data_IF_736045098125
#
_entry.id   IF_736045098125
#
_cell.length_a   1.000
_cell.length_b   1.000
_cell.length_c   1.000
_cell.angle_alpha   90.00
_cell.angle_beta   90.00
_cell.angle_gamma   90.00
#
_symmetry.space_group_name_H-M   'P 1'
#
loop_
_entity.id
_entity.type
_entity.pdbx_description
1 polymer ?
#
# COMPACT_ATOMS: atom_id res chain seq x y z
N UNK A 1 -14.79 -33.95 -15.53
CA UNK A 1 -13.93 -32.63 -15.72
C UNK A 1 -14.09 -31.48 -15.00
N UNK A 2 -15.11 -30.67 -14.93
CA UNK A 2 -15.27 -29.41 -14.31
C UNK A 2 -15.37 -29.98 -12.12
N UNK A 3 -15.80 -30.90 -11.83
CA UNK A 3 -15.82 -31.48 -10.23
C UNK A 3 -14.02 -31.28 -9.80
N UNK A 4 -12.88 -31.75 -10.80
CA UNK A 4 -11.81 -32.06 -9.78
C UNK A 4 -10.88 -30.75 -10.30
N UNK A 5 -11.27 -30.28 -11.41
CA UNK A 5 -10.89 -28.23 -11.45
C UNK A 5 -11.20 -28.01 -10.16
N UNK A 6 -12.30 -27.80 -9.48
CA UNK A 6 -13.01 -27.13 -8.61
C UNK A 6 -12.51 -27.88 -7.05
N UNK A 7 -12.47 -29.12 -7.34
CA UNK A 7 -11.59 -29.34 -5.87
C UNK A 7 -10.49 -29.05 -5.84
N UNK A 8 -9.94 -29.13 -7.14
CA UNK A 8 -8.11 -28.57 -6.82
C UNK A 8 -7.79 -27.38 -6.76
N UNK A 9 -8.77 -26.31 -7.59
CA UNK A 9 -9.45 -24.88 -6.98
C UNK A 9 -9.53 -24.48 -5.53
N UNK A 10 -10.00 -25.82 -4.82
CA UNK A 10 -10.62 -25.62 -3.40
C UNK A 10 -9.62 -25.99 -2.27
N UNK A 11 -8.76 -27.26 -3.04
CA UNK A 11 -7.55 -27.36 -2.20
C UNK A 11 -6.72 -27.01 -2.18
N UNK A 12 -6.02 -25.81 -3.34
CA UNK A 12 -5.18 -24.58 -3.57
C UNK A 12 -5.73 -23.49 -2.55
N UNK A 13 -6.71 -23.38 -2.42
CA UNK A 13 -6.81 -21.81 -1.45
C UNK A 13 -7.41 -22.39 -0.40
N UNK A 14 -7.59 -24.08 0.18
CA UNK A 14 -7.48 -23.67 1.72
C UNK A 14 -5.95 -24.46 2.30
N UNK A 15 -5.24 -25.25 1.34
CA UNK A 15 -4.11 -25.42 1.92
C UNK A 15 -2.62 -24.35 1.38
N UNK A 16 -2.35 -23.82 0.61
CA UNK A 16 -1.91 -23.39 -0.33
C UNK A 16 -1.67 -21.99 -0.14
N UNK A 17 -2.76 -21.00 -0.55
CA UNK A 17 -3.02 -19.72 -0.18
C UNK A 17 -2.69 -19.24 1.39
N UNK A 18 -2.92 -19.97 2.36
CA UNK A 18 -2.49 -19.53 3.87
C UNK A 18 -0.96 -19.22 4.10
N UNK A 19 -0.43 -20.01 2.77
CA UNK A 19 1.25 -20.42 3.27
C UNK A 19 2.03 -19.14 2.60
N UNK A 20 0.96 -18.45 1.54
CA UNK A 20 1.87 -17.28 1.27
C UNK A 20 1.29 -15.61 1.76
N UNK A 21 0.36 -16.19 2.80
CA UNK A 21 -0.26 -14.87 3.51
C UNK A 21 0.47 -15.05 4.28
N UNK A 22 1.49 -13.52 4.10
CA UNK A 22 2.49 -13.42 4.89
C UNK A 22 1.86 -12.94 6.45
N UNK A 23 2.13 -13.96 7.67
CA UNK A 23 1.31 -13.60 9.15
C UNK A 23 2.09 -11.91 9.34
N UNK A 24 1.49 -11.34 9.53
CA UNK A 24 1.46 -10.07 9.80
C UNK A 24 0.95 -10.02 11.79
N UNK A 25 1.90 -11.35 12.02
CA UNK A 25 2.08 -11.05 13.26
C UNK A 25 2.55 -10.33 14.73
N UNK A 26 2.38 -9.06 14.13
CA UNK A 26 2.61 -8.27 15.14
C UNK A 26 1.59 -7.78 16.96
N UNK A 27 2.02 -8.32 17.29
CA UNK A 27 1.28 -8.39 18.88
C UNK A 27 1.74 -6.95 19.41
N UNK A 28 0.95 -6.24 19.47
CA UNK A 28 1.02 -4.89 20.53
C UNK A 28 0.87 -5.11 21.72
N UNK A 29 1.67 -6.00 22.34
CA UNK A 29 2.28 -6.09 23.75
C UNK A 29 2.92 -5.89 24.61
N UNK A 30 3.06 -4.91 26.17
CA UNK A 30 4.09 -4.54 26.31
C UNK A 30 4.71 -6.23 26.89
N UNK A 31 6.19 -6.26 26.49
CA UNK A 31 6.76 -7.38 27.50
C UNK A 31 8.02 -6.74 28.21
N UNK A 32 7.69 -7.04 29.21
CA UNK A 32 8.49 -6.91 30.67
C UNK A 32 9.73 -7.91 30.86
N UNK A 33 9.56 -8.78 29.98
CA UNK A 33 10.97 -10.10 29.76
C UNK A 33 11.83 -9.73 28.69
N UNK A 34 11.63 -8.99 28.12
CA UNK A 34 12.48 -8.74 26.68
C UNK A 34 13.99 -8.77 27.27
N UNK A 35 14.64 -9.85 26.84
CA UNK A 35 16.46 -10.19 27.27
C UNK A 35 16.91 -8.19 26.19
N UNK A 36 18.01 -7.84 27.22
CA UNK A 36 18.75 -6.91 26.41
C UNK A 36 19.50 -6.91 25.06
N UNK A 37 19.58 -8.33 24.96
CA UNK A 37 20.72 -8.82 23.82
C UNK A 37 19.72 -8.46 22.58
N UNK A 38 18.17 -8.82 23.01
CA UNK A 38 17.41 -8.98 21.97
C UNK A 38 16.70 -7.14 21.65
N UNK A 39 16.51 -6.86 22.31
CA UNK A 39 16.53 -4.98 22.36
C UNK A 39 17.55 -4.40 21.66
N UNK A 40 19.05 -4.45 22.10
CA UNK A 40 20.12 -4.01 21.30
C UNK A 40 20.26 -4.60 19.64
N UNK A 41 19.67 -6.06 19.85
CA UNK A 41 19.33 -6.38 18.03
C UNK A 41 18.71 -6.01 16.93
N UNK A 42 17.52 -5.64 18.10
CA UNK A 42 16.46 -4.70 17.54
C UNK A 42 16.47 -3.58 16.77
N UNK A 43 17.30 -2.78 17.83
CA UNK A 43 17.79 -1.48 17.81
C UNK A 43 18.67 -1.43 16.27
N UNK A 44 19.87 -2.50 16.33
CA UNK A 44 20.84 -2.42 15.04
C UNK A 44 20.17 -2.83 14.07
N UNK A 45 18.92 -3.69 14.08
CA UNK A 45 18.38 -3.94 12.63
C UNK A 45 16.85 -4.12 12.60
N UNK A 46 16.12 -2.88 12.99
CA UNK A 46 14.73 -2.50 13.02
C UNK A 46 14.08 -3.36 12.68
N UNK A 47 13.00 -3.85 13.00
CA UNK A 47 12.02 -4.69 12.39
C UNK A 47 11.01 -3.63 11.21
N UNK A 48 9.98 -4.47 10.67
CA UNK A 48 9.62 -3.83 9.42
C UNK A 48 8.74 -2.62 9.84
N UNK A 49 8.05 -3.07 10.85
CA UNK A 49 7.06 -2.17 11.49
C UNK A 49 7.48 -0.83 11.95
N UNK A 50 8.74 -0.77 12.71
CA UNK A 50 9.47 0.22 13.06
C UNK A 50 10.16 1.05 12.08
N UNK A 51 9.59 0.65 10.57
CA UNK A 51 10.56 1.44 9.44
C UNK A 51 9.71 2.57 9.66
N UNK A 52 10.14 3.70 8.65
CA UNK A 52 8.94 5.16 7.78
C UNK A 52 8.25 4.58 6.80
N UNK A 53 6.56 5.08 7.20
CA UNK A 53 6.03 5.12 5.82
C UNK A 53 5.85 6.73 5.98
N UNK A 54 5.54 6.95 4.12
CA UNK A 54 5.34 8.21 3.96
C UNK A 54 3.83 8.50 3.22
N UNK A 55 3.52 9.47 3.10
CA UNK A 55 2.26 10.40 2.34
C UNK A 55 2.46 10.12 1.31
N UNK A 56 2.38 9.26 0.15
CA UNK A 56 2.73 9.84 -1.63
C UNK A 56 1.31 10.13 -2.42
N UNK A 57 1.44 11.31 -2.78
CA UNK A 57 -0.06 12.14 -3.09
C UNK A 57 0.15 11.61 -4.58
N UNK A 58 -0.91 11.01 -4.93
CA UNK A 58 -1.62 11.23 -6.36
C UNK A 58 -2.44 12.37 -6.63
N UNK A 59 -1.70 13.31 -7.01
CA UNK A 59 -2.84 15.23 -7.56
C UNK A 59 -3.27 14.65 -8.60
N UNK A 60 -4.72 14.99 -8.39
CA UNK A 60 -5.24 15.09 -9.40
C UNK A 60 -5.65 13.40 -9.92
N UNK A 61 -5.36 12.64 -9.53
CA UNK A 61 -4.87 11.39 -9.67
C UNK A 61 -4.01 10.77 -10.71
N UNK A 62 -3.00 11.98 -11.08
CA UNK A 62 -1.80 11.95 -12.07
C UNK A 62 -1.01 10.96 -11.43
N UNK A 63 -1.17 9.65 -11.66
CA UNK A 63 0.39 8.70 -12.04
C UNK A 63 0.86 7.86 -12.81
N UNK A 64 2.13 7.72 -13.30
CA UNK A 64 1.89 6.77 -14.07
C UNK A 64 2.67 5.19 -13.74
N UNK A 65 2.89 3.97 -14.51
CA UNK A 65 2.99 3.19 -14.26
C UNK A 65 4.91 2.97 -14.52
N UNK A 66 5.46 3.93 -14.63
CA UNK A 66 6.81 4.61 -14.90
C UNK A 66 7.18 4.52 -13.41
N UNK A 67 6.24 5.94 -13.25
CA UNK A 67 6.40 6.53 -11.94
C UNK A 67 6.12 5.74 -10.62
N UNK A 68 5.38 5.23 -10.71
CA UNK A 68 4.99 3.90 -9.50
C UNK A 68 6.36 3.16 -9.20
N UNK A 69 6.65 2.57 -10.40
CA UNK A 69 7.93 1.83 -9.97
C UNK A 69 9.09 2.25 -9.83
N UNK A 70 9.46 3.87 -10.50
CA UNK A 70 10.37 4.18 -9.79
C UNK A 70 10.47 5.18 -8.66
N UNK A 71 9.00 5.38 -8.20
CA UNK A 71 9.11 5.83 -6.88
C UNK A 71 8.92 5.15 -5.99
N UNK A 72 8.51 3.84 -5.85
CA UNK A 72 8.47 2.64 -4.84
C UNK A 72 9.84 2.03 -4.66
N UNK A 73 10.44 1.86 -6.14
CA UNK A 73 11.99 1.31 -5.76
C UNK A 73 13.12 2.18 -4.99
N UNK A 74 12.62 3.61 -5.22
CA UNK A 74 13.68 4.83 -4.83
C UNK A 74 13.16 4.66 -3.00
N UNK A 75 11.99 4.32 -2.69
CA UNK A 75 11.68 4.29 -1.14
C UNK A 75 12.19 3.01 -0.50
N UNK A 76 12.28 1.93 -1.60
CA UNK A 76 13.22 1.34 -1.03
C UNK A 76 14.20 0.93 -0.72
N UNK A 77 14.85 1.50 -1.98
CA UNK A 77 16.81 1.74 -1.60
C UNK A 77 16.74 3.04 -0.59
N UNK A 78 15.82 3.62 -0.27
CA UNK A 78 16.29 4.93 0.88
C UNK A 78 15.81 4.10 2.26
N UNK A 79 15.58 2.95 2.49
CA UNK A 79 14.97 2.02 3.66
C UNK A 79 13.32 2.03 4.19
N UNK A 80 12.30 2.72 3.56
CA UNK A 80 11.05 2.80 3.78
C UNK A 80 10.56 1.53 4.02
N UNK A 81 9.35 1.38 4.92
CA UNK A 81 8.62 0.36 5.19
C UNK A 81 7.13 0.62 4.09
N UNK A 82 7.20 1.75 4.21
CA UNK A 82 5.89 1.78 2.94
C UNK A 82 5.67 3.31 2.63
N UNK A 83 4.28 2.61 2.18
CA UNK A 83 3.52 4.29 1.87
C UNK A 83 2.47 4.47 1.39
N UNK A 84 1.50 5.65 2.02
CA UNK A 84 0.17 5.49 1.99
C UNK A 84 -0.34 6.92 0.71
N UNK A 85 -1.02 5.90 -0.35
CA UNK A 85 -1.13 6.65 -1.52
C UNK A 85 -2.63 7.75 -0.73
N UNK A 86 -2.46 9.18 -1.30
CA UNK A 86 -3.21 9.67 -0.99
C UNK A 86 -3.81 10.38 -2.70
N UNK A 87 -4.87 10.01 -2.70
CA UNK A 87 -5.55 10.28 -4.37
C UNK A 87 -6.61 11.69 -3.58
N UNK A 88 -5.82 13.04 -3.92
CA UNK A 88 -6.76 14.43 -4.00
C UNK A 88 -6.47 14.90 -5.20
N UNK A 89 -7.19 16.37 -5.24
CA UNK A 89 -7.53 17.07 -6.15
C UNK A 89 -5.75 17.89 -6.33
N UNK A 90 -6.03 18.33 -7.43
CA UNK A 90 -4.63 19.43 -7.55
C UNK A 90 -5.01 20.60 -6.25
N UNK A 91 -3.56 21.55 -6.22
CA UNK A 91 -4.04 22.88 -5.44
C UNK A 91 -4.99 23.61 -5.96
N UNK A 92 -5.78 24.30 -4.61
CA UNK A 92 -6.48 25.46 -4.84
C UNK A 92 -6.39 27.10 -5.59
N UNK A 93 -4.69 26.91 -4.97
CA UNK A 93 -4.11 28.28 -5.15
C UNK A 93 -4.16 28.64 -6.82
N UNK A 94 -4.58 29.89 -7.33
CA UNK A 94 -4.63 30.49 -8.72
C UNK A 94 -3.09 31.01 -8.60
N UNK A 95 -1.83 30.68 -7.98
CA UNK A 95 -1.07 31.22 -8.26
C UNK A 95 0.30 30.15 -8.66
N UNK A 96 -0.76 29.08 -8.16
CA UNK A 96 0.53 27.26 -8.96
C UNK A 96 -0.28 27.15 -9.73
N UNK A 97 0.78 26.14 -10.57
CA UNK A 97 0.56 25.32 -12.19
C UNK A 97 -0.37 24.12 -11.26
N UNK A 98 -1.30 24.23 -11.54
CA UNK A 98 -2.41 22.71 -11.34
C UNK A 98 -1.98 21.82 -12.16
N UNK A 99 -1.96 20.59 -11.51
CA UNK A 99 -1.59 19.00 -11.60
C UNK A 99 -2.79 18.92 -12.97
N UNK A 100 -1.98 18.10 -13.84
CA UNK A 100 -3.06 17.75 -15.00
C UNK A 100 -3.87 16.64 -14.67
N UNK A 101 -4.82 16.53 -15.15
CA UNK A 101 -5.89 15.14 -14.72
C UNK A 101 -5.51 14.06 -15.12
N UNK A 102 -5.27 13.14 -14.09
CA UNK A 102 -4.88 11.64 -14.36
C UNK A 102 -6.27 10.92 -14.21
N UNK A 103 -6.25 9.71 -14.09
CA UNK A 103 -7.57 8.72 -14.50
C UNK A 103 -8.28 9.09 -12.54
N UNK A 104 -9.92 9.40 -12.75
CA UNK A 104 -10.56 9.91 -12.05
C UNK A 104 -10.64 8.21 -11.06
N UNK A 105 -10.41 8.83 -9.98
CA UNK A 105 -10.32 8.01 -8.33
C UNK A 105 -11.51 6.90 -8.47
N UNK A 106 -11.03 5.55 -8.78
CA UNK A 106 -11.87 4.38 -8.93
C UNK A 106 -12.10 3.93 -10.01
N UNK A 107 -12.06 4.88 -11.22
CA UNK A 107 -12.04 4.56 -12.47
C UNK A 107 -11.18 3.28 -12.80
N UNK A 108 -11.49 2.13 -13.76
CA UNK A 108 -10.95 1.55 -14.75
C UNK A 108 -9.61 1.64 -14.60
N UNK A 109 -9.07 2.92 -14.62
CA UNK A 109 -7.55 3.08 -15.68
C UNK A 109 -7.14 3.58 -14.29
N UNK A 110 -7.54 4.06 -12.84
CA UNK A 110 -7.04 4.25 -11.57
C UNK A 110 -7.05 2.96 -11.40
N UNK A 111 -7.85 1.65 -11.30
CA UNK A 111 -7.92 1.05 -10.65
C UNK A 111 -6.76 0.00 -11.39
N UNK A 112 -6.18 -0.16 -12.31
CA UNK A 112 -5.27 -0.71 -13.09
C UNK A 112 -3.65 -0.19 -13.09
N UNK A 113 -3.65 1.46 -12.42
CA UNK A 113 -2.38 1.42 -11.75
C UNK A 113 -2.39 1.21 -10.36
N UNK A 114 -3.00 1.50 -9.75
CA UNK A 114 -3.19 0.84 -8.02
C UNK A 114 -2.81 -0.68 -8.34
N UNK A 115 -3.47 -1.68 -8.72
CA UNK A 115 -2.99 -3.06 -9.26
C UNK A 115 -1.51 -2.77 -9.52
N UNK A 116 -1.15 -2.00 -9.96
CA UNK A 116 0.20 -1.68 -10.73
C UNK A 116 1.12 -1.59 -9.36
N UNK A 117 0.59 -0.68 -8.37
CA UNK A 117 1.50 -0.30 -7.23
C UNK A 117 1.24 -1.04 -5.86
N UNK A 118 0.01 -1.67 -6.06
CA UNK A 118 -0.03 -2.80 -5.28
C UNK A 118 1.15 -4.47 -5.66
N UNK A 119 1.31 -4.37 -6.40
CA UNK A 119 2.23 -5.30 -7.27
C UNK A 119 3.84 -5.56 -7.50
N UNK A 120 3.98 -3.86 -7.39
CA UNK A 120 4.99 -3.69 -6.89
C UNK A 120 5.46 -3.08 -5.85
N UNK A 121 4.63 -2.90 -4.86
CA UNK A 121 5.02 -2.98 -3.13
C UNK A 121 5.25 -4.12 -2.73
N UNK A 122 4.18 -5.54 -3.29
CA UNK A 122 4.58 -6.80 -2.79
C UNK A 122 5.86 -7.09 -3.44
N UNK A 123 6.23 -7.07 -4.51
CA UNK A 123 7.72 -7.37 -5.24
C UNK A 123 8.99 -6.74 -4.10
N UNK A 124 8.59 -5.66 -3.66
CA UNK A 124 9.78 -4.84 -3.00
C UNK A 124 9.44 -5.01 -1.18
N UNK A 125 8.31 -5.51 -0.75
CA UNK A 125 7.97 -5.84 0.32
C UNK A 125 7.95 -4.71 1.42
N UNK A 126 7.16 -3.76 0.78
CA UNK A 126 6.55 -2.37 0.97
C UNK A 126 5.15 -2.45 1.29
N UNK A 127 5.08 -1.98 2.51
CA UNK A 127 3.24 -1.71 2.61
C UNK A 127 2.70 -1.10 2.47
N UNK A 128 1.74 -0.98 1.36
CA UNK A 128 0.88 0.13 0.95
C UNK A 128 -0.54 0.33 1.92
N UNK A 129 -1.07 1.40 2.26
CA UNK A 129 -2.07 1.94 2.29
C UNK A 129 -2.92 2.94 1.65
N UNK A 130 -3.99 2.99 1.17
CA UNK A 130 -4.68 3.99 0.57
C UNK A 130 -5.68 4.99 1.47
N UNK A 131 -6.32 6.24 0.98
CA UNK A 131 -7.11 7.11 1.48
C UNK A 131 -8.67 6.43 1.23
N UNK A 132 -9.45 6.60 2.15
CA UNK A 132 -10.97 6.06 1.76
C UNK A 132 -11.60 6.74 0.64
N UNK A 133 -11.18 7.63 0.16
CA UNK A 133 -11.76 8.20 -0.65
C UNK A 133 -10.87 9.23 -0.87
N UNK A 134 -11.62 9.61 -2.70
CA UNK A 134 -10.37 11.24 -3.72
C UNK A 134 -10.78 12.08 -1.97
N UNK A 135 -9.40 12.81 -1.78
CA UNK A 135 -9.42 13.55 -0.98
C UNK A 135 -8.87 13.32 0.62
N UNK A 136 -9.49 14.44 1.54
CA UNK A 136 -8.95 14.37 3.30
C UNK A 136 -10.19 13.94 3.90
N UNK A 137 -11.61 14.09 3.39
CA UNK A 137 -12.74 14.29 4.04
C UNK A 137 -13.24 12.60 3.74
N UNK A 138 -13.49 11.85 4.58
CA UNK A 138 -14.94 10.99 4.10
C UNK A 138 -16.11 11.32 3.72
N UNK A 139 -16.43 10.83 2.33
CA UNK A 139 -17.60 10.95 1.65
C UNK A 139 -17.40 10.47 0.29
N UNK A 140 -18.58 11.00 -0.50
CA UNK A 140 -18.48 10.22 -1.86
C UNK A 140 -20.08 10.42 -2.41
N UNK A 141 -19.53 10.31 -4.06
CA UNK A 141 -21.00 10.60 -4.39
C UNK A 141 -22.27 9.45 -4.25
N UNK A 142 -21.89 8.46 -3.55
CA UNK A 142 -22.71 7.26 -3.54
C UNK A 142 -23.87 7.77 -2.02
N UNK A 143 -23.10 9.01 -1.06
CA UNK A 143 -23.58 9.11 0.30
C UNK A 143 -24.83 10.44 -0.11
N UNK A 144 -26.05 10.07 0.17
CA UNK A 144 -26.94 11.02 0.74
C UNK A 144 -27.09 11.97 1.78
N UNK A 145 -27.70 13.27 1.94
CA UNK A 145 -28.33 13.85 2.77
C UNK A 145 -28.50 13.17 3.76
#
# INVERSE_FOLDING_TARGET
MKSFVVRLFLFYMIFIAPLNAQPFSTSISIDFNTEYFALREGFINPPPESKLRCYWWWLNGMATMESITRDLEEMKAKGYGGAAIVDAGSSSYDIVQKTKAGPVFLSREWMELYKHAVREADRLGLELSVNLGSGWNPGGPAITP
#
